data_IF_687086395252
#
_entry.id   IF_687086395252
#
_cell.length_a   1.000
_cell.length_b   1.000
_cell.length_c   1.000
_cell.angle_alpha   90.00
_cell.angle_beta   90.00
_cell.angle_gamma   90.00
#
_symmetry.space_group_name_H-M   'P 1'
#
loop_
_entity.id
_entity.type
_entity.pdbx_description
1 polymer ?
#
# COMPACT_ATOMS: atom_id res chain seq x y z
N UNK A 1 -13.77 -24.97 -24.20
CA UNK A 1 -12.59 -25.08 -24.06
C UNK A 1 -12.70 -25.96 -22.78
N UNK A 2 -12.59 -26.72 -22.08
CA UNK A 2 -12.92 -27.59 -20.75
C UNK A 2 -11.34 -27.54 -20.23
N UNK A 3 -11.11 -27.60 -18.99
CA UNK A 3 -10.41 -27.95 -18.59
C UNK A 3 -10.86 -28.30 -16.71
N UNK A 4 -11.20 -29.45 -16.93
CA UNK A 4 -11.42 -30.03 -15.71
C UNK A 4 -10.62 -30.56 -15.01
N UNK A 5 -10.01 -30.71 -14.06
CA UNK A 5 -9.24 -31.59 -13.52
C UNK A 5 -9.47 -31.54 -12.00
N UNK A 6 -9.97 -32.64 -11.77
CA UNK A 6 -10.30 -33.40 -10.62
C UNK A 6 -8.83 -33.82 -9.71
N UNK A 7 -9.35 -33.72 -8.41
CA UNK A 7 -8.40 -34.76 -7.28
C UNK A 7 -9.07 -35.49 -6.82
N UNK A 8 -8.64 -36.76 -6.75
CA UNK A 8 -9.40 -37.98 -6.04
C UNK A 8 -9.35 -38.39 -4.37
N UNK A 9 -10.34 -38.52 -3.58
CA UNK A 9 -10.51 -38.71 -2.59
C UNK A 9 -9.73 -40.21 -2.22
N UNK A 10 -9.00 -40.30 -1.07
CA UNK A 10 -8.92 -41.35 -0.68
C UNK A 10 -7.63 -41.55 -0.15
N UNK A 11 -7.70 -42.06 1.22
CA UNK A 11 -7.08 -43.54 2.37
C UNK A 11 -7.26 -42.91 3.14
N UNK A 12 -8.26 -43.36 4.63
CA UNK A 12 -7.56 -43.84 5.85
C UNK A 12 -7.33 -45.56 6.26
N UNK A 13 -6.01 -45.15 6.82
CA UNK A 13 -6.30 -46.29 8.00
C UNK A 13 -4.98 -45.85 9.29
N UNK A 14 -4.72 -46.74 9.95
CA UNK A 14 -5.43 -46.95 11.15
C UNK A 14 -4.34 -46.35 12.80
N UNK A 15 -5.24 -45.80 13.86
CA UNK A 15 -4.50 -45.86 15.31
C UNK A 15 -4.17 -47.17 15.81
N UNK A 16 -2.76 -46.65 16.03
CA UNK A 16 -2.19 -47.63 17.60
C UNK A 16 -1.13 -47.63 17.73
N UNK A 17 -0.39 -47.43 19.45
CA UNK A 17 0.08 -46.86 20.07
C UNK A 17 1.03 -47.41 21.07
N UNK A 18 1.72 -46.72 21.96
CA UNK A 18 2.32 -47.16 23.46
C UNK A 18 3.77 -47.26 22.97
N UNK A 19 4.07 -45.88 23.86
CA UNK A 19 5.36 -45.95 25.18
C UNK A 19 6.79 -46.15 24.82
N UNK A 20 7.23 -44.97 25.00
CA UNK A 20 8.44 -44.81 26.14
C UNK A 20 8.38 -43.52 26.68
N UNK A 21 8.14 -43.30 27.54
CA UNK A 21 9.03 -42.46 29.11
C UNK A 21 10.10 -41.66 28.92
N UNK A 22 10.14 -40.62 28.83
CA UNK A 22 10.39 -39.60 29.48
C UNK A 22 12.20 -39.81 29.91
N UNK A 23 12.91 -38.84 30.30
CA UNK A 23 12.82 -37.15 30.60
C UNK A 23 14.14 -36.54 29.95
N UNK A 24 14.02 -35.36 30.33
CA UNK A 24 15.60 -34.29 29.78
C UNK A 24 15.37 -33.80 28.11
N UNK A 25 14.61 -32.77 28.07
CA UNK A 25 15.56 -31.42 27.52
C UNK A 25 14.52 -30.48 27.11
N UNK A 26 15.42 -29.63 29.08
CA UNK A 26 14.86 -27.70 28.41
C UNK A 26 15.57 -27.55 27.26
N UNK A 27 15.32 -27.96 25.95
CA UNK A 27 16.14 -26.90 25.08
C UNK A 27 15.01 -26.62 24.08
N UNK A 28 13.92 -27.14 23.79
CA UNK A 28 12.46 -26.76 23.20
C UNK A 28 11.55 -25.51 23.30
N UNK A 29 11.94 -24.73 24.47
CA UNK A 29 10.95 -23.67 24.33
C UNK A 29 11.56 -22.30 23.95
N UNK A 30 12.58 -22.19 23.04
CA UNK A 30 13.35 -20.96 22.43
C UNK A 30 13.31 -20.71 21.05
N UNK A 31 13.03 -21.80 20.32
CA UNK A 31 12.93 -21.43 18.77
C UNK A 31 11.27 -21.54 18.36
N UNK A 32 10.07 -21.56 18.90
CA UNK A 32 8.82 -21.80 19.29
C UNK A 32 8.35 -20.54 19.32
N UNK A 33 8.51 -19.98 20.18
CA UNK A 33 8.43 -17.86 20.41
C UNK A 33 8.49 -17.50 19.65
N UNK A 34 9.99 -17.71 18.83
CA UNK A 34 10.72 -16.71 17.57
C UNK A 34 9.35 -17.06 16.49
N UNK A 35 8.97 -18.10 15.99
CA UNK A 35 8.56 -18.09 15.34
C UNK A 35 7.09 -17.33 14.90
N UNK A 36 6.32 -17.02 15.92
CA UNK A 36 4.63 -16.41 16.05
C UNK A 36 5.05 -15.05 15.79
N UNK A 37 6.56 -14.37 16.46
CA UNK A 37 6.61 -12.94 16.02
C UNK A 37 7.08 -12.23 14.60
N UNK A 38 7.62 -13.11 13.69
CA UNK A 38 8.05 -12.97 12.57
C UNK A 38 6.54 -12.71 11.39
N UNK A 39 5.16 -13.60 11.60
CA UNK A 39 4.65 -13.60 10.77
C UNK A 39 3.45 -12.41 10.71
N UNK A 40 3.40 -11.74 12.33
CA UNK A 40 2.84 -10.58 12.36
C UNK A 40 2.94 -9.05 11.88
N UNK A 41 4.49 -9.42 11.52
CA UNK A 41 5.24 -8.13 10.53
C UNK A 41 5.00 -8.20 9.08
N UNK A 42 4.21 -8.93 8.52
CA UNK A 42 4.06 -9.40 7.07
C UNK A 42 2.67 -9.19 6.67
N UNK A 43 1.91 -8.66 7.60
CA UNK A 43 0.58 -7.86 7.76
C UNK A 43 0.63 -6.68 7.57
N UNK A 44 1.49 -6.35 6.09
CA UNK A 44 1.44 -4.40 5.75
C UNK A 44 0.09 -4.62 4.89
N UNK A 45 -0.88 -3.77 5.03
CA UNK A 45 -2.01 -3.58 4.17
C UNK A 45 -1.21 -3.00 3.07
N UNK A 46 -1.21 -3.62 2.23
CA UNK A 46 -0.89 -3.35 0.56
C UNK A 46 -1.81 -2.42 0.35
N UNK A 47 -2.08 -1.35 0.94
CA UNK A 47 -2.68 -0.18 0.56
C UNK A 47 -3.01 0.00 -1.39
N UNK A 48 -4.30 0.27 -1.67
CA UNK A 48 -4.71 0.63 -2.57
C UNK A 48 -3.50 1.32 -3.92
N UNK A 49 -3.32 0.95 -4.94
CA UNK A 49 -3.66 1.72 -6.17
C UNK A 49 -3.38 3.22 -5.99
N UNK A 50 -4.04 3.63 -5.37
CA UNK A 50 -3.85 5.32 -4.74
C UNK A 50 -4.71 5.82 -3.38
N UNK A 51 -3.67 6.13 -2.33
CA UNK A 51 -4.53 6.73 -1.03
C UNK A 51 -6.32 6.85 -1.27
N UNK A 52 -6.95 7.11 -2.00
CA UNK A 52 -8.12 7.35 -1.84
C UNK A 52 -9.23 6.35 -3.01
N UNK A 53 -8.04 5.23 -3.15
CA UNK A 53 -9.09 4.13 -4.53
C UNK A 53 -10.13 3.73 -3.94
N UNK A 54 -10.28 3.34 -2.68
CA UNK A 54 -11.49 2.78 -1.89
C UNK A 54 -12.11 3.79 -1.74
N UNK A 55 -12.01 5.19 -1.47
CA UNK A 55 -13.61 5.61 -1.12
C UNK A 55 -13.68 6.31 -2.74
N UNK A 56 -13.01 6.06 -3.68
CA UNK A 56 -13.62 6.25 -4.97
C UNK A 56 -14.24 5.61 -5.68
N UNK A 57 -14.29 3.88 -5.35
CA UNK A 57 -15.21 3.36 -5.53
C UNK A 57 -15.99 3.12 -4.90
N UNK A 58 -16.10 3.77 -3.93
CA UNK A 58 -17.48 3.70 -2.92
C UNK A 58 -18.39 4.96 -3.54
N UNK A 59 -17.66 6.10 -3.10
CA UNK A 59 -18.51 7.50 -3.38
C UNK A 59 -18.31 7.71 -4.69
N UNK A 60 -17.53 8.11 -5.44
CA UNK A 60 -17.50 8.07 -6.79
C UNK A 60 -17.15 7.82 -8.11
N UNK A 61 -17.66 6.45 -7.83
CA UNK A 61 -16.86 5.30 -9.13
C UNK A 61 -17.19 5.73 -10.65
N UNK A 62 -17.80 6.58 -11.37
CA UNK A 62 -18.25 7.23 -12.45
C UNK A 62 -16.48 8.32 -12.76
N UNK A 63 -15.84 9.05 -11.66
CA UNK A 63 -15.03 10.08 -11.55
C UNK A 63 -13.60 9.81 -11.50
N UNK A 64 -13.04 10.53 -12.50
CA UNK A 64 -11.60 10.05 -12.10
C UNK A 64 -10.30 11.36 -12.56
N UNK A 65 -9.73 11.46 -12.04
CA UNK A 65 -8.28 12.63 -12.61
C UNK A 65 -9.16 13.92 -11.61
N UNK A 66 -8.74 15.10 -11.89
CA UNK A 66 -9.15 16.35 -11.31
C UNK A 66 -10.79 16.20 -11.02
N UNK A 67 -11.60 15.44 -11.70
CA UNK A 67 -13.26 15.39 -11.14
C UNK A 67 -13.77 14.81 -10.13
N UNK A 68 -13.12 13.43 -10.00
CA UNK A 68 -12.78 12.62 -8.88
C UNK A 68 -12.27 13.55 -7.59
N UNK A 69 -10.87 14.69 -7.76
CA UNK A 69 -11.02 15.11 -6.49
C UNK A 69 -12.21 16.30 -6.30
N UNK A 70 -12.94 17.11 -6.96
CA UNK A 70 -14.03 17.14 -6.80
C UNK A 70 -15.34 17.06 -6.42
N UNK A 71 -15.42 15.89 -6.58
CA UNK A 71 -16.51 14.49 -5.88
C UNK A 71 -15.89 14.36 -4.68
N UNK A 72 -14.92 13.87 -4.36
CA UNK A 72 -14.59 13.58 -3.03
C UNK A 72 -14.59 14.51 -2.21
N UNK A 73 -14.37 16.10 -2.93
CA UNK A 73 -14.70 17.27 -1.49
C UNK A 73 -16.03 17.59 -1.54
N UNK A 74 -16.92 17.42 -2.44
CA UNK A 74 -18.55 17.24 -2.37
C UNK A 74 -19.18 16.01 -1.89
N UNK A 75 -19.50 16.01 -0.36
CA UNK A 75 -20.07 14.93 0.29
C UNK A 75 -21.88 15.06 -0.04
N UNK A 76 -22.42 16.19 -1.22
CA UNK A 76 -23.33 15.56 -1.68
C UNK A 76 -23.61 15.09 -2.79
N UNK A 77 -22.40 15.13 -3.51
CA UNK A 77 -22.23 14.45 -4.52
C UNK A 77 -21.83 12.65 -4.61
N UNK A 78 -21.65 12.26 -3.70
CA UNK A 78 -21.07 11.09 -2.76
C UNK A 78 -22.36 9.96 -3.34
N UNK A 79 -22.10 9.17 -3.97
CA UNK A 79 -23.17 7.82 -4.27
C UNK A 79 -23.61 7.57 -3.02
N UNK A 80 -22.52 7.05 -2.13
CA UNK A 80 -23.00 6.76 -0.96
C UNK A 80 -21.74 7.29 0.44
N UNK A 81 -22.64 7.12 1.85
CA UNK A 81 -21.96 7.86 2.56
C UNK A 81 -20.37 7.15 3.25
N UNK A 82 -19.89 7.95 2.77
CA UNK A 82 -18.21 7.42 3.05
C UNK A 82 -17.54 8.09 3.59
N UNK A 83 -16.64 7.32 4.82
CA UNK A 83 -15.79 8.56 5.63
C UNK A 83 -14.54 8.65 5.07
N UNK A 84 -14.04 9.46 4.68
CA UNK A 84 -12.81 10.01 4.01
C UNK A 84 -11.90 9.49 4.77
N UNK A 85 -10.73 8.43 4.77
CA UNK A 85 -9.92 8.34 5.69
C UNK A 85 -8.67 9.20 5.32
N UNK A 86 -7.69 9.26 6.63
CA UNK A 86 -6.74 10.26 6.86
C UNK A 86 -5.78 10.31 5.52
N UNK A 87 -5.46 9.13 5.20
CA UNK A 87 -4.26 9.32 3.98
C UNK A 87 -5.14 9.63 2.69
N UNK A 88 -6.17 8.81 2.30
CA UNK A 88 -7.22 10.22 1.56
C UNK A 88 -7.10 11.80 1.14
N UNK A 89 -7.32 11.96 2.74
CA UNK A 89 -7.63 13.75 2.76
C UNK A 89 -6.02 13.97 2.83
N UNK A 90 -4.92 13.61 3.30
CA UNK A 90 -3.32 13.71 2.96
C UNK A 90 -3.04 13.62 1.22
N UNK A 91 -3.53 13.03 0.29
CA UNK A 91 -3.26 12.87 -0.89
C UNK A 91 -4.46 14.27 -1.77
N UNK A 92 -5.36 13.97 -1.07
CA UNK A 92 -6.27 15.18 -1.69
C UNK A 92 -5.26 16.49 -1.89
N UNK A 93 -5.19 16.85 -0.14
CA UNK A 93 -4.40 18.26 -0.07
C UNK A 93 -3.03 17.96 -0.81
N UNK A 94 -2.19 16.92 -1.26
CA UNK A 94 -0.86 16.89 -2.04
C UNK A 94 -1.54 17.39 -3.54
N UNK A 95 -2.64 16.70 -3.94
CA UNK A 95 -3.26 16.79 -5.41
C UNK A 95 -3.06 18.49 -5.43
N UNK A 96 -3.93 18.93 -4.60
CA UNK A 96 -4.41 20.49 -4.38
C UNK A 96 -3.19 21.39 -4.77
N UNK A 97 -2.15 20.93 -3.65
CA UNK A 97 -0.60 21.39 -4.00
C UNK A 97 -0.14 21.83 -4.78
N UNK A 98 -0.13 20.31 -5.47
CA UNK A 98 0.74 19.99 -6.99
C UNK A 98 -0.14 20.61 -8.16
N UNK A 99 -1.39 21.03 -8.25
CA UNK A 99 -2.31 20.72 -9.05
C UNK A 99 -2.14 21.15 -10.94
N UNK A 100 -1.31 22.40 -10.29
CA UNK A 100 -0.53 22.98 -11.34
C UNK A 100 0.52 22.43 -12.31
N UNK A 101 1.47 21.70 -11.00
CA UNK A 101 2.31 20.42 -11.81
C UNK A 101 1.94 19.22 -12.26
N UNK A 102 1.23 18.66 -11.81
CA UNK A 102 0.49 17.61 -12.25
C UNK A 102 -0.07 17.98 -14.02
N UNK A 103 -1.10 18.92 -13.88
CA UNK A 103 -1.10 19.16 -15.32
C UNK A 103 -0.40 19.50 -16.49
N UNK A 104 1.36 20.14 -16.19
CA UNK A 104 1.78 20.48 -16.95
C UNK A 104 3.32 19.26 -16.80
N UNK A 105 3.30 18.63 -15.47
CA UNK A 105 4.71 17.74 -15.81
C UNK A 105 4.01 16.49 -15.85
N UNK A 106 2.82 16.21 -14.99
CA UNK A 106 2.24 14.92 -15.04
C UNK A 106 1.05 14.84 -15.96
N UNK A 107 0.60 15.56 -17.06
CA UNK A 107 -0.35 15.14 -18.10
C UNK A 107 -1.65 15.05 -17.45
N UNK A 108 -1.55 15.73 -15.80
CA UNK A 108 -3.35 15.87 -15.64
C UNK A 108 -4.09 14.40 -15.10
N UNK A 109 -2.51 13.33 -14.77
CA UNK A 109 -2.70 12.52 -13.51
C UNK A 109 -2.86 12.51 -12.61
N UNK A 110 -3.77 13.84 -11.96
CA UNK A 110 -4.17 13.96 -10.97
C UNK A 110 -5.40 12.71 -10.10
N UNK A 111 -4.89 12.22 -9.16
CA UNK A 111 -5.41 11.07 -8.65
C UNK A 111 -5.73 9.93 -8.82
N UNK A 112 -4.16 9.56 -9.44
CA UNK A 112 -4.10 8.40 -10.41
C UNK A 112 -3.00 7.93 -9.88
N UNK A 113 -2.58 6.35 -9.70
CA UNK A 113 -1.26 5.22 -9.37
C UNK A 113 -0.09 6.55 -9.76
N UNK A 114 0.31 6.66 -10.62
CA UNK A 114 0.84 7.25 -11.22
C UNK A 114 1.50 8.84 -10.67
N UNK A 115 0.14 9.81 -10.09
CA UNK A 115 0.56 11.14 -9.41
C UNK A 115 1.67 10.62 -8.33
N UNK A 116 1.71 10.06 -7.50
CA UNK A 116 2.90 9.93 -6.94
C UNK A 116 4.10 9.90 -7.15
N UNK A 117 4.49 8.81 -8.12
CA UNK A 117 5.44 8.58 -8.74
C UNK A 117 6.35 9.48 -9.92
N UNK A 118 5.07 10.09 -10.81
CA UNK A 118 5.50 10.90 -11.23
C UNK A 118 6.10 12.47 -10.65
N UNK A 119 5.25 12.94 -9.34
CA UNK A 119 6.01 14.32 -8.82
C UNK A 119 6.98 13.83 -7.82
N UNK A 120 7.35 12.23 -7.46
CA UNK A 120 8.71 12.06 -6.54
C UNK A 120 9.89 11.48 -7.58
N UNK A 121 9.13 10.68 -8.69
CA UNK A 121 10.36 10.14 -9.67
C UNK A 121 10.78 10.80 -11.32
N UNK A 122 9.66 10.95 -12.09
CA UNK A 122 9.34 11.81 -13.08
C UNK A 122 9.86 12.86 -13.08
N UNK A 123 9.26 13.93 -12.34
CA UNK A 123 9.69 15.47 -12.27
C UNK A 123 10.77 15.63 -11.13
N UNK A 124 11.60 16.90 -12.04
CA UNK A 124 12.45 17.10 -11.28
C UNK A 124 12.31 17.98 -10.03
N UNK A 125 12.87 18.40 -8.93
CA UNK A 125 12.48 19.36 -8.04
C UNK A 125 12.39 20.29 -8.61
N UNK A 126 13.67 21.19 -9.80
CA UNK A 126 13.47 22.62 -10.17
C UNK A 126 12.12 22.69 -10.96
N UNK A 127 11.24 21.72 -11.50
CA UNK A 127 10.17 22.09 -12.24
C UNK A 127 8.82 21.78 -11.15
N UNK A 128 8.95 21.56 -9.52
CA UNK A 128 7.79 21.57 -8.52
C UNK A 128 8.05 22.96 -7.96
N UNK A 129 6.59 23.86 -7.58
CA UNK A 129 6.79 24.88 -6.77
C UNK A 129 7.13 24.17 -5.09
N UNK A 130 7.75 25.33 -4.69
CA UNK A 130 7.62 25.32 -3.22
C UNK A 130 6.64 25.17 -2.33
N UNK A 131 5.06 24.81 -2.72
CA UNK A 131 3.83 24.73 -2.03
C UNK A 131 4.28 22.90 -2.63
N UNK A 132 4.28 22.51 -3.48
CA UNK A 132 4.55 20.94 -4.04
C UNK A 132 5.35 20.56 -2.98
N UNK A 133 6.79 21.35 -3.28
CA UNK A 133 7.67 20.17 -2.74
C UNK A 133 7.50 19.93 -0.88
N UNK A 134 6.71 21.21 -0.17
CA UNK A 134 6.40 21.10 0.93
C UNK A 134 5.49 20.06 1.38
N UNK A 135 4.52 19.63 0.42
CA UNK A 135 3.36 18.94 0.86
C UNK A 135 3.82 17.63 0.06
N UNK A 136 5.17 17.14 -0.52
CA UNK A 136 5.30 16.31 -0.95
C UNK A 136 5.93 15.61 0.98
N UNK A 137 5.64 13.73 0.59
CA UNK A 137 6.12 13.60 2.18
C UNK A 137 8.01 13.60 2.19
N UNK A 138 8.27 14.35 3.09
CA UNK A 138 9.72 14.49 3.51
C UNK A 138 10.46 12.92 3.52
N UNK A 139 11.33 12.65 2.42
CA UNK A 139 12.28 11.97 2.43
C UNK A 139 13.29 12.36 3.51
N UNK A 140 13.11 11.54 4.67
CA UNK A 140 14.20 12.12 5.40
C UNK A 140 15.33 11.74 4.47
N UNK A 141 16.12 13.04 5.16
CA UNK A 141 17.59 13.08 4.55
C UNK A 141 18.02 11.82 4.66
N UNK A 142 18.30 11.15 3.42
CA UNK A 142 19.43 10.21 3.49
C UNK A 142 20.74 10.60 3.47
N UNK A 143 21.04 10.17 5.08
CA UNK A 143 22.07 10.44 5.77
C UNK A 143 23.18 9.57 4.47
N UNK A 144 23.78 10.43 3.96
CA UNK A 144 24.84 9.71 3.32
C UNK A 144 25.91 8.76 3.74
N UNK A 145 25.61 7.84 3.46
CA UNK A 145 26.56 7.01 4.50
C UNK A 145 27.14 6.30 3.17
N UNK A 146 28.42 7.08 2.72
CA UNK A 146 29.54 6.59 1.97
C UNK A 146 29.16 5.28 1.44
N UNK A 147 29.35 5.01 0.31
CA UNK A 147 29.55 4.05 -0.65
C UNK A 147 30.85 3.77 -0.64
N UNK A 148 31.41 3.03 0.03
CA UNK A 148 32.86 2.67 0.53
C UNK A 148 33.70 1.93 -1.33
N UNK A 149 34.25 3.16 -1.70
CA UNK A 149 35.57 2.81 -2.76
C UNK A 149 36.40 1.15 -2.13
N UNK A 150 35.49 -0.24 -2.52
CA UNK A 150 36.10 -1.08 -2.72
C UNK A 150 37.23 -1.09 -3.92
N UNK A 151 38.66 -1.17 -3.70
CA UNK A 151 39.44 -1.66 -4.77
C UNK A 151 40.17 -2.68 -5.27
#
# INVERSE_FOLDING_TARGET
SSFAERWPLGLSLPPSPLLRRAPERAAEAMWTALSCLTLAALLRPSGAVHACDAEQGAACPSEAGAALGACLKDPSKHESKVDISAGCKEFMALNDACAEEIERSCSGMAYSDDTMVCLTQWTQAADLSQKCKDALPKKEEEKDSAVDKEK
#
